data_IF_509672486492
#
_entry.id   IF_509672486492
#
_cell.length_a   1.000
_cell.length_b   1.000
_cell.length_c   1.000
_cell.angle_alpha   90.00
_cell.angle_beta   90.00
_cell.angle_gamma   90.00
#
_symmetry.space_group_name_H-M   'P 1'
#
loop_
_entity.id
_entity.type
_entity.pdbx_description
1 polymer ?
#
# COMPACT_ATOMS: atom_id res chain seq x y z
N UNK A 1 -1.48 -23.37 3.86
CA UNK A 1 -1.38 -22.23 3.40
C UNK A 1 -2.83 -22.35 2.73
N UNK A 2 -3.68 -21.23 2.97
CA UNK A 2 -5.00 -21.05 2.63
C UNK A 2 -4.56 -19.97 1.13
N UNK A 3 -4.54 -21.22 -0.37
CA UNK A 3 -4.22 -20.41 -1.63
C UNK A 3 -5.29 -19.34 -1.50
N UNK A 4 -6.59 -19.11 -1.49
CA UNK A 4 -7.31 -18.34 -1.98
C UNK A 4 -7.13 -16.88 -1.31
N UNK A 5 -5.84 -16.92 0.10
CA UNK A 5 -5.67 -15.37 0.86
C UNK A 5 -4.21 -15.28 0.03
N UNK A 6 -3.70 -15.81 -0.83
CA UNK A 6 -2.45 -15.77 -1.53
C UNK A 6 -3.35 -14.66 -2.80
N UNK A 7 -4.25 -15.56 -3.14
CA UNK A 7 -5.17 -14.99 -4.77
C UNK A 7 -6.11 -13.35 -4.54
N UNK A 8 -6.69 -13.31 -3.25
CA UNK A 8 -6.88 -12.07 -3.02
C UNK A 8 -5.49 -11.25 -2.66
N UNK A 9 -4.49 -11.49 -2.12
CA UNK A 9 -3.37 -10.71 -1.68
C UNK A 9 -2.84 -10.00 -3.40
N UNK A 10 -2.91 -10.80 -4.26
CA UNK A 10 -2.58 -10.80 -5.98
C UNK A 10 -3.26 -9.80 -6.69
N UNK A 11 -5.26 -10.11 -6.08
CA UNK A 11 -5.71 -9.34 -7.19
C UNK A 11 -6.02 -8.21 -6.35
N UNK A 12 -5.73 -7.55 -4.93
CA UNK A 12 -5.51 -6.52 -4.73
C UNK A 12 -4.12 -5.74 -4.62
N UNK A 13 -3.49 -6.20 -4.78
CA UNK A 13 -2.25 -5.74 -5.08
C UNK A 13 -1.88 -5.20 -6.69
N UNK A 14 -2.51 -6.12 -7.22
CA UNK A 14 -2.62 -5.81 -8.99
C UNK A 14 -3.34 -5.03 -9.72
N UNK A 15 -4.65 -5.08 -8.70
CA UNK A 15 -5.50 -3.91 -9.07
C UNK A 15 -5.38 -2.43 -8.19
N UNK A 16 -4.78 -2.39 -6.81
CA UNK A 16 -3.62 -0.98 -6.81
C UNK A 16 -2.83 -0.32 -7.66
N UNK A 17 -1.85 -1.56 -8.08
CA UNK A 17 -1.19 -1.03 -8.91
C UNK A 17 -1.67 -0.63 -10.50
N UNK A 18 -2.76 -0.89 -11.31
CA UNK A 18 -3.03 -0.87 -12.01
C UNK A 18 -3.71 0.42 -12.01
N UNK A 19 -4.44 0.57 -10.69
CA UNK A 19 -5.30 2.02 -10.59
C UNK A 19 -4.34 3.25 -9.99
N UNK A 20 -2.95 3.25 -9.84
CA UNK A 20 -2.10 4.12 -9.54
C UNK A 20 -0.97 4.62 -11.08
N UNK A 21 -1.22 3.22 -12.14
CA UNK A 21 -0.58 3.58 -13.40
C UNK A 21 -1.79 3.94 -14.38
N UNK A 22 -2.90 3.98 -14.24
CA UNK A 22 -3.96 4.88 -14.70
C UNK A 22 -3.81 5.77 -14.45
N UNK A 23 -3.40 6.65 -13.12
CA UNK A 23 -4.05 7.55 -12.55
C UNK A 23 -2.47 8.66 -13.39
N UNK A 24 -1.25 8.41 -12.83
CA UNK A 24 0.20 8.30 -13.62
C UNK A 24 -0.21 8.73 -15.12
N UNK A 25 -1.00 7.72 -16.24
CA UNK A 25 -0.30 7.68 -17.52
C UNK A 25 -1.51 9.18 -18.02
N UNK A 26 -2.65 9.52 -16.94
CA UNK A 26 -3.50 10.07 -17.21
C UNK A 26 -3.22 11.95 -16.82
N UNK A 27 -2.26 12.27 -17.11
CA UNK A 27 -1.23 13.39 -17.32
C UNK A 27 -2.91 14.52 -16.20
N UNK A 28 -2.71 14.15 -14.93
CA UNK A 28 -3.45 15.10 -14.40
C UNK A 28 -2.91 15.93 -13.20
N UNK A 29 -3.81 17.36 -13.70
CA UNK A 29 -2.29 18.75 -13.34
C UNK A 29 -1.65 18.68 -12.25
N UNK A 30 -0.79 19.57 -11.99
CA UNK A 30 0.11 19.36 -10.95
C UNK A 30 -0.69 19.72 -9.38
N UNK A 31 -1.60 20.54 -9.65
CA UNK A 31 -2.89 20.80 -8.38
C UNK A 31 -3.60 19.60 -8.36
N UNK A 32 -4.57 19.25 -9.22
CA UNK A 32 -5.31 18.15 -9.13
C UNK A 32 -4.86 17.10 -7.75
N UNK A 33 -3.21 17.41 -8.54
CA UNK A 33 -2.25 15.57 -8.04
C UNK A 33 -1.98 16.13 -6.27
N UNK A 34 -1.56 17.50 -6.49
CA UNK A 34 -1.19 18.16 -5.22
C UNK A 34 -2.38 17.83 -3.97
N UNK A 35 -3.89 18.17 -4.35
CA UNK A 35 -4.70 18.35 -3.99
C UNK A 35 -4.89 16.96 -2.95
N UNK A 36 -4.90 15.54 -4.15
CA UNK A 36 -4.98 14.46 -4.01
C UNK A 36 -4.66 13.90 -3.16
N UNK A 37 -3.03 14.57 -3.26
CA UNK A 37 -2.19 13.37 -2.46
C UNK A 37 -2.34 14.36 -1.10
N UNK A 38 -2.78 15.29 -0.61
CA UNK A 38 -3.11 15.87 0.58
C UNK A 38 -4.11 15.86 1.21
N UNK A 39 -5.30 15.12 0.71
CA UNK A 39 -5.96 14.58 0.98
C UNK A 39 -5.69 13.26 1.87
N UNK A 40 -5.53 12.60 0.76
CA UNK A 40 -4.85 11.24 1.34
C UNK A 40 -3.89 11.00 2.31
N UNK A 41 -2.65 11.50 2.41
CA UNK A 41 -1.82 11.74 3.33
C UNK A 41 -2.71 12.70 5.13
N UNK A 42 -3.85 13.93 4.58
CA UNK A 42 -4.59 14.20 5.57
C UNK A 42 -5.11 13.23 6.61
N UNK A 43 -5.96 11.94 5.39
CA UNK A 43 -6.78 11.28 6.07
C UNK A 43 -5.95 9.98 6.42
N UNK A 44 -4.83 9.71 6.34
CA UNK A 44 -4.00 8.79 6.68
C UNK A 44 -3.78 9.46 8.33
N UNK A 45 -2.94 10.53 8.45
CA UNK A 45 -2.87 10.86 10.09
C UNK A 45 -3.57 10.83 10.98
N UNK A 46 -4.94 11.41 10.58
CA UNK A 46 -6.56 11.28 10.87
C UNK A 46 -6.76 10.12 11.47
N UNK A 47 -6.63 8.55 10.47
CA UNK A 47 -6.88 7.94 11.21
C UNK A 47 -5.96 6.70 11.66
N UNK A 48 -4.61 7.43 11.58
CA UNK A 48 -3.27 7.08 12.18
C UNK A 48 -3.91 7.37 14.02
N UNK A 49 -4.03 8.20 13.99
CA UNK A 49 -4.58 9.21 15.31
C UNK A 49 -5.78 8.39 16.10
N UNK A 50 -6.97 8.46 15.33
CA UNK A 50 -7.73 8.02 16.29
C UNK A 50 -7.73 6.70 16.39
N UNK A 51 -7.41 5.97 15.86
CA UNK A 51 -6.59 4.43 16.34
C UNK A 51 -6.14 4.24 17.55
N UNK A 52 -4.87 5.66 17.51
CA UNK A 52 -4.42 5.51 18.83
C UNK A 52 -4.82 6.20 20.02
N UNK A 53 -6.21 7.11 19.75
CA UNK A 53 -6.82 7.14 20.61
C UNK A 53 -8.13 6.12 21.13
N UNK A 54 -8.17 5.25 20.17
CA UNK A 54 -9.08 4.47 20.59
C UNK A 54 -8.08 2.95 21.48
N UNK A 55 -6.95 3.02 20.75
CA UNK A 55 -6.25 1.80 22.40
C UNK A 55 -6.01 2.40 23.21
N UNK A 56 -5.78 3.42 23.35
CA UNK A 56 -5.29 4.25 24.53
C UNK A 56 -6.61 4.35 25.64
N UNK A 57 -8.07 4.41 25.01
CA UNK A 57 -8.46 4.87 25.95
C UNK A 57 -9.27 3.18 26.12
N UNK A 58 -8.76 1.93 25.54
CA UNK A 58 -9.17 0.89 26.18
C UNK A 58 -8.25 0.41 27.26
N UNK A 59 -9.68 0.30 28.17
CA UNK A 59 -9.29 0.13 29.81
C UNK A 59 -8.94 -0.96 30.12
N UNK A 60 -7.53 -2.14 29.93
CA UNK A 60 -7.02 -2.79 30.31
C UNK A 60 -6.05 -3.09 31.95
N UNK A 61 -6.61 -4.02 32.40
CA UNK A 61 -6.49 -4.50 33.51
C UNK A 61 -4.38 -4.64 33.81
N UNK A 62 -3.78 -3.55 34.51
CA UNK A 62 -2.59 -3.79 34.91
C UNK A 62 -2.02 -4.54 35.02
N UNK A 63 -2.87 -5.87 35.69
CA UNK A 63 -2.47 -7.25 36.00
C UNK A 63 -2.60 -8.26 35.19
N UNK A 64 -2.75 -8.22 34.27
CA UNK A 64 -3.53 -8.91 33.15
C UNK A 64 -2.08 -8.98 32.36
N UNK A 65 -1.63 -10.23 31.72
CA UNK A 65 -0.67 -10.74 30.94
C UNK A 65 -0.79 -10.18 29.35
N UNK A 66 -2.49 -9.72 29.24
CA UNK A 66 -2.53 -8.64 28.05
C UNK A 66 -2.31 -7.14 28.06
N UNK A 67 -2.05 -6.43 29.15
CA UNK A 67 -1.40 -5.53 29.59
C UNK A 67 -0.12 -5.25 28.70
N UNK A 68 0.80 -6.31 29.14
CA UNK A 68 1.75 -5.99 28.14
C UNK A 68 2.07 -6.20 26.27
N UNK A 69 0.86 -7.37 25.86
CA UNK A 69 0.28 -7.35 24.89
C UNK A 69 -0.13 -5.88 24.12
N UNK A 70 -0.81 -5.40 24.48
CA UNK A 70 -1.56 -3.86 24.18
C UNK A 70 -0.55 -3.03 24.45
N UNK A 71 0.39 -2.86 25.46
CA UNK A 71 1.11 -1.73 25.80
C UNK A 71 2.90 -1.76 24.38
N UNK A 72 2.61 -2.98 24.24
CA UNK A 72 3.34 -3.00 22.47
C UNK A 72 2.57 -3.21 21.53
N UNK A 73 1.22 -3.25 21.29
CA UNK A 73 0.36 -2.66 20.35
C UNK A 73 0.60 -1.51 20.21
N UNK A 74 0.20 -0.57 21.23
CA UNK A 74 0.14 0.97 21.50
C UNK A 74 1.27 1.88 20.75
N UNK A 75 2.50 1.11 21.57
CA UNK A 75 3.95 1.32 20.98
C UNK A 75 4.04 1.20 19.27
N UNK A 76 3.70 0.23 18.97
CA UNK A 76 3.68 -0.06 17.99
C UNK A 76 2.95 0.93 16.92
N UNK A 77 1.51 1.30 17.15
CA UNK A 77 0.69 2.40 16.71
C UNK A 77 1.81 3.75 17.02
N UNK A 78 2.03 4.25 17.81
CA UNK A 78 2.60 5.44 18.06
C UNK A 78 3.65 5.80 17.10
N UNK A 79 4.13 4.69 16.61
CA UNK A 79 5.48 4.30 15.56
C UNK A 79 4.90 4.69 14.06
N UNK A 80 3.59 4.29 13.97
CA UNK A 80 2.94 4.66 12.88
C UNK A 80 2.54 6.05 12.71
N UNK A 81 1.81 6.47 13.71
CA UNK A 81 1.33 8.16 13.93
C UNK A 81 3.05 8.92 13.46
N UNK A 82 4.18 8.31 14.08
CA UNK A 82 4.88 9.13 13.72
C UNK A 82 5.43 9.40 12.04
N UNK A 83 5.43 7.70 11.56
CA UNK A 83 5.26 7.64 10.44
C UNK A 83 4.53 8.37 9.31
N UNK A 84 3.53 8.70 10.11
CA UNK A 84 2.63 9.58 9.21
C UNK A 84 2.43 10.81 9.02
N UNK A 85 3.13 11.36 10.32
CA UNK A 85 3.52 12.75 10.19
C UNK A 85 4.90 13.18 9.62
N UNK A 86 5.81 12.14 9.85
CA UNK A 86 6.96 12.47 8.92
C UNK A 86 6.84 12.30 7.28
N UNK A 87 5.69 11.40 7.28
CA UNK A 87 5.66 11.80 5.17
C UNK A 87 4.98 13.29 5.21
N UNK A 88 3.69 13.50 6.42
CA UNK A 88 2.70 14.89 5.95
C UNK A 88 3.96 15.97 5.49
N UNK A 89 5.24 15.89 6.88
CA UNK A 89 6.45 17.02 6.36
C UNK A 89 6.79 16.60 5.16
N UNK A 90 7.81 15.63 5.10
CA UNK A 90 7.99 15.27 3.45
C UNK A 90 6.99 16.28 2.82
N UNK A 91 5.84 15.68 2.48
CA UNK A 91 4.77 16.31 1.71
C UNK A 91 5.07 17.56 1.86
N UNK A 92 4.79 18.59 2.55
CA UNK A 92 4.86 19.76 3.12
C UNK A 92 6.29 20.22 2.74
N UNK A 93 7.47 19.79 2.77
CA UNK A 93 8.60 20.36 2.29
C UNK A 93 8.71 20.25 0.59
N UNK A 94 8.14 18.83 0.27
CA UNK A 94 8.46 18.94 -1.31
C UNK A 94 6.66 19.66 -2.25
N UNK A 95 6.29 20.31 -1.28
CA UNK A 95 4.87 21.24 -1.68
C UNK A 95 5.35 22.70 -1.65
N UNK A 96 6.01 22.86 -1.07
CA UNK A 96 7.21 24.23 -0.60
C UNK A 96 8.08 24.43 -1.68
N UNK A 97 8.83 23.03 -2.01
CA UNK A 97 9.40 23.66 -3.38
C UNK A 97 9.14 23.69 -4.64
N UNK A 98 9.74 24.56 -5.55
CA UNK A 98 9.12 24.90 -6.47
C UNK A 98 8.89 23.52 -7.96
N UNK A 99 9.29 22.82 -7.69
CA UNK A 99 9.09 21.73 -8.70
C UNK A 99 8.20 21.41 -8.64
N UNK A 100 8.31 21.07 -10.24
CA UNK A 100 6.71 21.41 -11.34
C UNK A 100 6.74 19.73 -11.34
N UNK A 101 7.04 18.41 -10.62
CA UNK A 101 7.06 17.69 -11.36
C UNK A 101 5.72 16.58 -10.38
N UNK A 102 4.65 16.24 -11.11
CA UNK A 102 3.53 15.82 -10.16
C UNK A 102 3.72 14.24 -9.62
N UNK A 103 4.87 13.68 -10.89
CA UNK A 103 5.40 12.31 -10.37
C UNK A 103 6.24 12.55 -9.22
N UNK A 104 6.88 13.39 -8.48
CA UNK A 104 7.45 13.19 -7.18
C UNK A 104 6.03 12.60 -6.42
N UNK A 105 5.00 13.69 -6.51
CA UNK A 105 4.07 13.51 -5.27
C UNK A 105 3.42 12.39 -5.14
N UNK A 106 3.10 11.49 -6.64
CA UNK A 106 2.46 10.34 -6.97
C UNK A 106 3.45 9.04 -6.26
N UNK A 107 4.55 9.16 -6.31
CA UNK A 107 5.75 8.29 -6.15
C UNK A 107 5.97 8.15 -4.53
N UNK A 108 5.42 9.61 -3.85
CA UNK A 108 5.65 9.87 -1.86
C UNK A 108 4.48 9.07 -2.05
N UNK A 109 3.29 9.55 -2.45
CA UNK A 109 2.12 9.16 -1.50
C UNK A 109 1.33 7.56 -2.41
N UNK A 110 2.14 6.68 -3.25
CA UNK A 110 1.86 5.72 -3.70
C UNK A 110 1.04 5.29 -3.63
N UNK A 111 1.55 4.46 -1.94
CA UNK A 111 0.58 3.41 -1.57
C UNK A 111 -0.38 4.09 -0.64
N UNK A 112 -0.18 4.69 -0.05
CA UNK A 112 -1.80 5.35 0.83
C UNK A 112 -2.68 6.35 -0.79
N UNK A 113 -2.24 6.98 -2.24
CA UNK A 113 -3.12 6.93 -3.23
C UNK A 113 -3.37 5.53 -3.93
N UNK A 114 -2.93 4.38 -3.84
CA UNK A 114 -3.18 3.44 -4.46
C UNK A 114 -4.75 3.01 -3.08
N UNK A 115 -4.49 2.88 -1.99
CA UNK A 115 -5.77 2.62 -1.26
C UNK A 115 -6.61 3.52 -1.89
N UNK A 116 -6.23 5.12 -1.34
CA UNK A 116 -7.75 5.71 -2.06
C UNK A 116 -8.35 5.47 -2.93
N UNK A 117 -7.56 5.18 -4.02
CA UNK A 117 -7.90 4.89 -5.32
C UNK A 117 -9.08 3.43 -5.87
N UNK A 118 -8.52 2.84 -4.80
CA UNK A 118 -9.15 1.26 -4.35
C UNK A 118 -10.33 1.20 -4.13
N UNK A 119 -10.60 1.89 -3.45
CA UNK A 119 -11.80 2.32 -2.38
C UNK A 119 -12.63 3.08 -3.08
N UNK A 120 -12.14 4.11 -4.34
CA UNK A 120 -13.27 4.53 -5.26
C UNK A 120 -13.69 3.86 -6.51
N UNK A 121 -12.84 3.37 -6.90
CA UNK A 121 -12.25 2.56 -8.24
C UNK A 121 -12.18 1.13 -8.67
N UNK A 122 -11.96 0.25 -7.27
CA UNK A 122 -11.78 -0.81 -7.14
C UNK A 122 -12.37 -1.82 -8.00
N UNK A 123 -14.04 -1.01 -7.68
CA UNK A 123 -14.82 -2.32 -8.20
C UNK A 123 -15.45 -2.24 -9.62
N UNK A 124 -14.53 -0.84 -10.39
CA UNK A 124 -14.04 -1.15 -12.09
C UNK A 124 -13.54 -1.51 -12.75
N UNK A 125 -12.95 -2.28 -11.41
CA UNK A 125 -11.68 -3.31 -12.23
C UNK A 125 -11.92 -4.57 -12.50
N UNK A 126 -12.62 -5.23 -13.18
CA UNK A 126 -13.01 -6.39 -13.36
C UNK A 126 -11.86 -7.49 -13.85
N UNK A 127 -10.98 -6.74 -14.81
CA UNK A 127 -10.41 -7.61 -16.04
C UNK A 127 -9.21 -8.33 -15.26
N UNK A 128 -9.69 -9.89 -15.09
CA UNK A 128 -8.82 -10.94 -14.88
C UNK A 128 -7.23 -10.56 -15.54
N UNK A 129 -6.83 -10.35 -16.71
CA UNK A 129 -6.11 -10.45 -17.19
C UNK A 129 -4.71 -9.26 -16.44
N UNK A 130 -5.24 -8.69 -15.55
CA UNK A 130 -4.36 -7.73 -14.80
C UNK A 130 -3.86 -8.45 -13.68
N UNK A 131 -4.79 -9.38 -12.99
CA UNK A 131 -3.78 -10.22 -12.02
C UNK A 131 -3.79 -11.34 -12.69
N UNK A 132 -3.36 -11.73 -13.77
CA UNK A 132 -2.56 -13.02 -13.96
C UNK A 132 -1.29 -12.33 -14.83
N UNK A 133 -1.35 -11.03 -15.38
CA UNK A 133 -0.23 -9.99 -15.96
C UNK A 133 0.45 -10.05 -14.66
N UNK A 134 0.23 -9.55 -13.29
CA UNK A 134 0.73 -9.65 -12.00
C UNK A 134 1.27 -10.96 -11.85
N UNK A 135 0.65 -11.81 -11.68
CA UNK A 135 1.28 -13.41 -11.38
C UNK A 135 2.74 -13.74 -11.78
N UNK A 136 2.56 -13.68 -12.96
CA UNK A 136 3.66 -13.66 -14.51
C UNK A 136 4.84 -12.99 -14.35
N UNK A 137 4.86 -11.55 -13.73
CA UNK A 137 5.61 -10.89 -13.52
C UNK A 137 6.68 -11.59 -12.59
N UNK A 138 5.88 -11.56 -10.99
CA UNK A 138 6.57 -12.12 -10.16
C UNK A 138 7.23 -13.38 -10.27
N UNK A 139 6.35 -14.27 -11.55
CA UNK A 139 6.69 -15.91 -10.72
C UNK A 139 7.82 -16.08 -12.48
N UNK A 140 8.17 -14.61 -12.89
CA UNK A 140 9.53 -14.43 -13.71
C UNK A 140 10.54 -14.10 -13.32
N UNK A 141 10.27 -12.83 -12.43
CA UNK A 141 11.02 -12.34 -11.67
C UNK A 141 11.64 -13.40 -10.57
N UNK A 142 11.05 -14.43 -10.16
CA UNK A 142 11.50 -15.38 -9.10
C UNK A 142 12.46 -16.47 -10.12
N UNK A 143 11.94 -16.83 -11.36
CA UNK A 143 12.86 -18.19 -12.22
C UNK A 143 14.13 -16.83 -12.04
N UNK A 144 14.20 -15.56 -12.38
CA UNK A 144 15.58 -15.16 -13.15
C UNK A 144 16.48 -14.93 -11.82
N UNK A 145 15.91 -15.07 -10.85
CA UNK A 145 16.28 -15.19 -9.45
C UNK A 145 16.96 -16.02 -9.04
N UNK A 146 16.47 -17.43 -9.52
CA UNK A 146 17.01 -19.05 -9.32
C UNK A 146 17.60 -19.13 -10.65
N UNK A 147 17.84 -18.76 -11.61
CA UNK A 147 18.70 -19.23 -12.90
C UNK A 147 19.76 -18.03 -11.70
N UNK A 148 19.88 -16.99 -11.49
CA UNK A 148 21.31 -16.01 -11.09
C UNK A 148 22.09 -17.19 -10.02
N UNK A 149 21.19 -17.76 -9.27
CA UNK A 149 21.85 -18.94 -8.21
C UNK A 149 22.55 -20.49 -8.71
N UNK A 150 21.99 -20.33 -10.13
CA UNK A 150 22.22 -21.82 -10.68
C UNK A 150 21.46 -22.79 -10.38
N UNK A 151 20.08 -22.30 -10.27
CA UNK A 151 18.95 -23.46 -9.82
C UNK A 151 18.21 -23.47 -10.90
N UNK A 152 18.64 -24.48 -11.56
CA UNK A 152 17.61 -24.73 -13.18
C UNK A 152 16.25 -24.92 -12.78
N UNK A 153 15.51 -24.48 -14.12
CA UNK A 153 14.63 -24.16 -14.04
C UNK A 153 13.53 -25.35 -13.85
N UNK A 154 12.27 -25.53 -13.32
CA UNK A 154 11.30 -26.83 -13.57
C UNK A 154 10.82 -26.88 -14.96
N UNK A 155 11.20 -28.18 -15.61
CA UNK A 155 10.48 -29.10 -16.82
C UNK A 155 8.78 -28.73 -16.86
N UNK A 156 8.40 -28.75 -15.81
CA UNK A 156 6.51 -28.11 -15.84
C UNK A 156 6.45 -27.09 -14.89
N UNK A 157 5.36 -26.67 -15.24
CA UNK A 157 4.83 -25.58 -14.08
C UNK A 157 3.42 -25.19 -14.00
N UNK A 158 3.12 -26.14 -13.28
CA UNK A 158 1.31 -26.28 -13.31
C UNK A 158 0.91 -25.30 -12.37
N UNK A 159 -0.30 -24.87 -13.28
CA UNK A 159 -1.23 -23.58 -12.64
C UNK A 159 -2.03 -24.29 -12.06
N UNK A 160 -2.98 -23.60 -10.93
CA UNK A 160 -3.89 -24.34 -10.59
C UNK A 160 -4.99 -22.77 -11.17
N UNK A 161 -5.67 -23.12 -12.06
CA UNK A 161 -7.02 -22.12 -12.35
C UNK A 161 -8.37 -23.06 -11.56
N UNK A 162 -9.04 -21.89 -11.09
CA UNK A 162 -10.40 -21.82 -11.14
C UNK A 162 -11.08 -20.86 -11.71
#
# INVERSE_FOLDING_TARGET
MNITDIDDKIILKARKGELVRQYSSSHHSLEKVKADCGVVVERNVQKAHQKLTEMKAENIDPSSREFEEHATLVAQQEMKVEQAEALKLKFDTLSASPSTDGQRFITLCRDLLADWLDEQFGATIEDKEIFYAHARKYEKEFLEDCESLGIREPTVMTRITE
#
